data_IF_615570251301
#
_entry.id   IF_615570251301
#
_cell.length_a   1.000
_cell.length_b   1.000
_cell.length_c   1.000
_cell.angle_alpha   90.00
_cell.angle_beta   90.00
_cell.angle_gamma   90.00
#
_symmetry.space_group_name_H-M   'P 1'
#
loop_
_entity.id
_entity.type
_entity.pdbx_description
1 polymer ?
#
# COMPACT_ATOMS: atom_id res chain seq x y z
N UNK A 1 1.12 3.86 -17.97
CA UNK A 1 0.91 2.77 -17.14
C UNK A 1 -0.56 2.54 -16.02
N UNK A 2 -0.07 3.45 -15.29
CA UNK A 2 -0.51 3.60 -14.01
C UNK A 2 -0.63 5.03 -13.52
N UNK A 3 -0.97 6.12 -12.49
CA UNK A 3 -1.50 6.72 -11.61
C UNK A 3 -0.82 6.74 -10.17
N UNK A 4 0.42 6.65 -9.76
CA UNK A 4 0.07 6.82 -8.22
C UNK A 4 0.40 8.27 -7.86
N UNK A 5 -0.49 8.54 -6.76
CA UNK A 5 -0.85 9.36 -6.45
C UNK A 5 -0.07 9.75 -4.50
N UNK A 6 0.84 10.76 -4.32
CA UNK A 6 1.87 10.44 -2.77
C UNK A 6 1.37 12.06 -2.44
N UNK A 7 0.48 11.73 -1.59
CA UNK A 7 -0.51 13.56 -0.89
C UNK A 7 0.25 13.65 0.38
N UNK A 8 1.71 14.27 0.46
CA UNK A 8 1.97 14.78 1.82
C UNK A 8 1.26 15.93 2.50
N UNK A 9 0.05 16.64 1.63
CA UNK A 9 -0.88 17.59 2.04
C UNK A 9 0.01 19.57 2.02
N UNK A 10 0.91 19.14 0.82
CA UNK A 10 1.68 20.32 0.74
C UNK A 10 1.18 21.12 -0.84
N UNK A 11 -0.03 20.87 -1.19
CA UNK A 11 -0.96 21.22 -2.17
C UNK A 11 -0.69 20.64 -4.03
N UNK A 12 0.32 19.77 -4.08
CA UNK A 12 1.08 19.39 -5.08
C UNK A 12 -0.31 18.57 -5.67
N UNK A 13 -0.10 17.47 -4.99
CA UNK A 13 -0.99 15.98 -5.18
C UNK A 13 -2.58 16.75 -4.62
N UNK A 14 -2.96 16.65 -5.73
CA UNK A 14 -4.57 17.28 -4.59
C UNK A 14 -5.98 16.10 -5.52
N UNK A 15 -6.91 16.21 -4.75
CA UNK A 15 -8.68 15.11 -5.45
C UNK A 15 -8.80 16.08 -6.46
N UNK A 16 -8.85 17.30 -6.43
CA UNK A 16 -8.94 18.19 -7.99
C UNK A 16 -8.15 17.60 -8.90
N UNK A 17 -6.63 17.30 -8.97
CA UNK A 17 -5.81 16.92 -10.03
C UNK A 17 -6.09 15.42 -10.41
N UNK A 18 -6.67 14.65 -9.39
CA UNK A 18 -7.58 13.08 -9.37
C UNK A 18 -8.29 13.51 -10.66
N UNK A 19 -9.41 14.02 -9.97
CA UNK A 19 -10.62 14.15 -10.97
C UNK A 19 -10.46 14.70 -12.33
N UNK A 20 -9.46 15.80 -12.50
CA UNK A 20 -9.32 15.98 -13.46
C UNK A 20 -8.12 14.91 -14.46
N UNK A 21 -7.35 14.55 -13.91
CA UNK A 21 -6.67 13.27 -15.21
C UNK A 21 -7.77 12.38 -15.26
N UNK A 22 -8.53 11.88 -14.66
CA UNK A 22 -9.67 11.14 -14.68
C UNK A 22 -10.58 11.19 -15.91
N UNK A 23 -11.02 12.33 -15.77
CA UNK A 23 -12.19 13.35 -16.84
C UNK A 23 -11.58 13.74 -18.30
N UNK A 24 -10.52 13.17 -18.43
CA UNK A 24 -9.85 13.73 -19.64
C UNK A 24 -9.65 12.54 -19.92
N UNK A 25 -10.08 10.82 -19.58
CA UNK A 25 -9.51 9.59 -20.11
C UNK A 25 -8.66 9.35 -20.21
N UNK A 26 -7.41 9.97 -19.65
CA UNK A 26 -5.70 9.66 -19.67
C UNK A 26 -5.51 8.14 -18.64
N UNK A 27 -7.04 7.58 -17.93
CA UNK A 27 -6.58 6.50 -16.80
C UNK A 27 -7.38 5.62 -16.81
N UNK A 28 -7.97 5.57 -18.53
CA UNK A 28 -9.12 4.37 -18.50
C UNK A 28 -8.49 2.96 -18.56
N UNK A 29 -8.89 2.32 -17.66
CA UNK A 29 -8.49 0.94 -17.46
C UNK A 29 -6.88 0.44 -16.70
N UNK A 30 -6.37 1.80 -16.35
CA UNK A 30 -4.90 1.69 -15.34
C UNK A 30 -5.30 1.97 -14.18
N UNK A 31 -4.44 1.18 -13.17
CA UNK A 31 -5.03 1.49 -12.03
C UNK A 31 -4.15 2.90 -11.16
N UNK A 32 -5.02 3.28 -10.41
CA UNK A 32 -5.09 4.74 -9.65
C UNK A 32 -4.74 4.16 -8.26
N UNK A 33 -3.28 4.38 -7.71
CA UNK A 33 -3.16 4.12 -6.63
C UNK A 33 -2.79 5.58 -5.87
N UNK A 34 -3.28 5.74 -4.77
CA UNK A 34 -3.29 7.16 -3.78
C UNK A 34 -2.84 6.41 -2.41
N UNK A 35 -2.39 7.41 -2.03
CA UNK A 35 -1.47 7.09 -0.29
C UNK A 35 -1.39 9.30 -0.13
N UNK A 36 -2.22 8.92 1.46
CA UNK A 36 -2.66 10.37 1.05
C UNK A 36 -2.68 10.52 3.09
N UNK A 37 -1.58 11.49 3.66
CA UNK A 37 -1.10 11.62 5.27
C UNK A 37 -2.46 12.00 5.89
N UNK A 38 -3.43 12.90 5.17
CA UNK A 38 -3.91 13.31 6.34
C UNK A 38 -5.61 13.57 5.02
N UNK A 39 -5.96 13.02 4.21
CA UNK A 39 -7.05 13.29 3.64
C UNK A 39 -7.11 12.30 2.57
N UNK A 40 -7.90 10.71 2.74
CA UNK A 40 -7.35 10.02 2.19
C UNK A 40 -8.76 9.37 1.14
N UNK A 41 -9.52 9.80 2.20
CA UNK A 41 -11.26 10.20 2.04
C UNK A 41 -11.60 10.85 1.02
N UNK A 42 -10.89 11.85 0.57
CA UNK A 42 -11.40 12.56 -0.43
C UNK A 42 -10.50 12.26 -1.94
N UNK A 43 -9.95 11.27 -2.15
CA UNK A 43 -9.39 10.44 -3.24
C UNK A 43 -10.50 9.56 -3.96
N UNK A 44 -11.80 9.86 -3.91
CA UNK A 44 -12.62 9.03 -4.11
C UNK A 44 -12.51 8.52 -5.74
N UNK A 45 -12.65 7.02 -5.87
CA UNK A 45 -12.80 6.74 -7.31
C UNK A 45 -11.44 6.03 -7.28
N UNK A 46 -10.44 6.20 -6.85
CA UNK A 46 -9.17 5.79 -6.91
C UNK A 46 -9.42 4.34 -6.79
N UNK A 47 -8.45 3.68 -7.54
CA UNK A 47 -8.04 2.14 -7.58
C UNK A 47 -8.11 1.49 -6.34
N UNK A 48 -7.24 2.18 -5.91
CA UNK A 48 -6.33 0.90 -4.53
C UNK A 48 -5.59 2.82 -4.11
N UNK A 49 -5.69 1.72 -2.17
CA UNK A 49 -4.82 2.99 -1.88
C UNK A 49 -3.93 2.04 -0.38
N UNK A 50 -3.03 2.92 -0.14
CA UNK A 50 -1.74 2.43 1.15
C UNK A 50 -1.84 2.30 2.15
N UNK A 51 -2.58 3.42 3.23
CA UNK A 51 -2.91 3.85 4.45
C UNK A 51 -2.00 3.06 5.64
N UNK A 52 -1.70 3.88 6.25
CA UNK A 52 -1.05 3.46 7.30
C UNK A 52 -1.80 3.11 8.64
N UNK A 53 -1.99 1.74 9.45
CA UNK A 53 -3.16 1.73 10.67
C UNK A 53 -3.14 2.72 11.20
N UNK A 54 -2.32 3.99 11.33
CA UNK A 54 -2.87 5.48 12.00
C UNK A 54 -3.59 6.13 11.24
N UNK A 55 -3.29 6.51 10.64
CA UNK A 55 -4.14 6.96 9.19
C UNK A 55 -5.53 6.40 8.53
N UNK A 56 -5.51 5.39 8.96
CA UNK A 56 -7.06 4.65 9.03
C UNK A 56 -7.68 5.12 9.97
N UNK A 57 -7.05 4.94 11.21
CA UNK A 57 -7.74 5.36 12.73
C UNK A 57 -7.75 7.20 12.25
N UNK A 58 -7.08 7.91 12.24
CA UNK A 58 -7.22 9.23 11.71
C UNK A 58 -9.02 9.75 10.37
N UNK A 59 -8.54 8.97 9.51
CA UNK A 59 -9.60 8.65 8.50
C UNK A 59 -11.14 8.67 8.74
N UNK A 60 -11.12 7.44 9.85
CA UNK A 60 -12.56 6.73 9.86
C UNK A 60 -13.16 7.51 11.26
N UNK A 61 -12.01 8.15 12.44
CA UNK A 61 -12.48 8.31 13.52
C UNK A 61 -13.01 7.22 14.50
N UNK A 62 -11.56 6.14 14.12
CA UNK A 62 -11.81 4.72 15.21
C UNK A 62 -10.57 4.66 15.89
N UNK A 63 -10.33 3.46 16.42
CA UNK A 63 -9.43 3.01 17.27
C UNK A 63 -9.37 1.90 17.08
N UNK A 64 -8.20 1.26 16.23
CA UNK A 64 -7.98 -0.03 16.16
C UNK A 64 -7.22 -0.91 17.03
N UNK A 65 -5.83 -0.37 17.55
CA UNK A 65 -5.06 -1.33 18.59
C UNK A 65 -4.84 -2.47 18.04
N UNK A 66 -4.95 -3.08 19.00
CA UNK A 66 -4.45 -4.64 18.70
C UNK A 66 -5.03 -5.84 18.22
N UNK A 67 -6.75 -5.26 17.69
CA UNK A 67 -7.89 -6.18 17.66
C UNK A 67 -8.10 -6.21 15.63
N UNK A 68 -7.62 -7.47 15.28
CA UNK A 68 -7.34 -7.62 14.09
C UNK A 68 -8.96 -7.19 13.39
N UNK A 69 -9.91 -7.89 14.32
CA UNK A 69 -11.45 -7.65 13.95
C UNK A 69 -11.61 -6.46 13.46
N UNK A 70 -11.28 -5.19 14.41
CA UNK A 70 -11.30 -3.56 14.30
C UNK A 70 -10.63 -3.52 13.00
N UNK A 71 -9.39 -3.84 12.66
CA UNK A 71 -8.76 -3.26 11.37
C UNK A 71 -9.50 -4.01 10.83
N UNK A 72 -10.13 -5.04 10.31
CA UNK A 72 -10.81 -6.04 8.84
C UNK A 72 -11.97 -4.63 8.88
N UNK A 73 -12.30 -4.59 9.96
CA UNK A 73 -14.30 -4.01 9.53
C UNK A 73 -13.48 -2.20 9.06
N UNK A 74 -12.20 -1.89 9.64
CA UNK A 74 -11.80 -0.36 9.07
C UNK A 74 -11.63 -0.59 7.88
N UNK A 75 -10.65 -1.63 7.71
CA UNK A 75 -10.47 -1.88 6.32
C UNK A 75 -11.52 -1.60 5.42
N UNK A 76 -12.50 -2.49 5.64
CA UNK A 76 -13.90 -2.51 4.46
C UNK A 76 -14.82 -1.68 4.85
N UNK A 77 -14.94 -0.90 5.56
CA UNK A 77 -15.27 0.68 5.57
C UNK A 77 -14.67 1.57 4.72
N UNK A 78 -13.60 1.49 4.62
CA UNK A 78 -12.31 2.80 4.18
C UNK A 78 -12.79 1.70 2.13
N UNK A 79 -12.14 1.06 2.32
CA UNK A 79 -12.49 0.42 0.73
C UNK A 79 -13.84 0.87 0.15
N UNK A 80 -15.31 0.63 0.74
CA UNK A 80 -16.30 0.99 0.34
C UNK A 80 -16.49 2.86 0.62
N UNK A 81 -15.96 3.41 1.22
CA UNK A 81 -16.23 4.87 1.24
C UNK A 81 -15.47 5.73 -0.15
N UNK A 82 -14.53 4.78 -0.50
CA UNK A 82 -13.95 5.30 -1.21
C UNK A 82 -13.73 4.69 -2.75
N UNK A 83 -14.96 3.88 -2.34
CA UNK A 83 -15.24 3.22 -3.81
C UNK A 83 -13.65 1.96 -4.75
N UNK A 84 -12.92 1.41 -3.60
CA UNK A 84 -11.69 0.69 -4.01
C UNK A 84 -11.68 -0.37 -4.30
N UNK A 85 -11.15 -0.96 -5.32
CA UNK A 85 -11.26 -2.61 -5.82
C UNK A 85 -10.31 -2.96 -4.71
N UNK A 86 -9.26 -2.49 -4.26
CA UNK A 86 -8.10 -3.11 -3.44
C UNK A 86 -7.85 -2.11 -2.57
N UNK A 87 -7.10 -2.40 -1.18
CA UNK A 87 -6.26 -1.62 -0.29
C UNK A 87 -4.99 -2.57 0.15
N UNK A 88 -3.97 -2.08 1.18
CA UNK A 88 -3.14 -2.26 1.71
C UNK A 88 -3.39 -1.48 2.69
N UNK A 89 -3.15 -1.90 4.19
CA UNK A 89 -3.10 -1.21 5.31
C UNK A 89 -1.81 -1.61 5.85
N UNK A 90 -0.93 -1.07 5.95
CA UNK A 90 0.36 -1.38 6.63
C UNK A 90 0.53 -1.05 7.81
N UNK A 91 1.06 -2.13 8.33
CA UNK A 91 1.28 -2.24 9.81
C UNK A 91 2.74 -2.18 10.85
N UNK A 92 3.42 -1.21 10.41
CA UNK A 92 4.61 -1.14 10.68
C UNK A 92 5.73 -2.41 10.89
N UNK A 93 5.90 -2.99 12.07
CA UNK A 93 6.69 -4.34 12.34
C UNK A 93 5.48 -5.20 12.33
N UNK A 94 4.14 -5.47 12.07
CA UNK A 94 3.55 -6.58 12.07
C UNK A 94 2.72 -6.89 10.75
N UNK A 95 3.60 -6.35 9.74
CA UNK A 95 3.95 -6.39 8.37
C UNK A 95 2.41 -5.61 7.69
N UNK A 96 1.23 -5.97 6.97
CA UNK A 96 0.32 -5.55 6.66
C UNK A 96 -0.95 -6.51 5.68
N UNK A 97 -2.20 -5.70 5.76
CA UNK A 97 -3.24 -6.17 5.51
C UNK A 97 -3.54 -5.68 3.89
N UNK A 98 -4.19 -7.07 2.98
CA UNK A 98 -4.18 -6.86 1.99
C UNK A 98 -5.55 -7.12 1.84
N UNK A 99 -6.67 -6.18 1.27
CA UNK A 99 -8.29 -6.52 1.34
C UNK A 99 -8.57 -6.14 -0.50
N UNK A 100 -9.20 -6.91 -1.19
CA UNK A 100 -9.73 -6.46 -2.33
C UNK A 100 -11.16 -6.83 -2.42
N UNK A 101 -11.91 -6.49 -2.95
CA UNK A 101 -13.22 -6.14 -3.53
C UNK A 101 -13.63 -8.28 -3.45
N UNK A 102 -14.66 -8.15 -2.49
CA UNK A 102 -15.36 -9.60 -2.66
C UNK A 102 -14.62 -10.49 -1.77
N UNK A 103 -13.71 -10.01 -1.32
CA UNK A 103 -12.67 -11.47 -0.85
C UNK A 103 -12.53 -11.10 0.56
N UNK A 104 -12.02 -12.41 1.33
CA UNK A 104 -11.68 -11.75 2.56
C UNK A 104 -10.05 -11.24 2.68
N UNK A 105 -10.07 -10.59 3.75
CA UNK A 105 -8.62 -9.95 3.98
C UNK A 105 -7.78 -10.96 4.19
N UNK A 106 -6.40 -10.55 3.84
CA UNK A 106 -5.11 -11.29 4.21
C UNK A 106 -4.11 -10.95 4.74
N UNK A 107 -3.92 -11.04 5.98
CA UNK A 107 -2.85 -10.56 6.55
C UNK A 107 -1.28 -11.31 5.78
N UNK A 108 -0.44 -10.43 5.67
CA UNK A 108 1.08 -10.20 5.31
C UNK A 108 1.94 -10.14 6.34
N UNK A 109 2.55 -11.23 6.93
CA UNK A 109 3.70 -11.11 7.74
C UNK A 109 4.50 -9.95 7.34
N UNK A 110 5.29 -9.26 7.92
CA UNK A 110 6.41 -8.53 7.52
C UNK A 110 7.81 -9.53 6.85
N UNK A 111 8.24 -8.81 6.03
CA UNK A 111 9.53 -9.23 5.66
C UNK A 111 10.70 -8.75 6.04
N UNK A 112 12.17 -9.46 6.84
CA UNK A 112 13.08 -9.04 7.04
C UNK A 112 13.36 -9.25 8.36
N UNK A 113 14.56 -8.80 9.06
CA UNK A 113 14.47 -8.38 10.34
C UNK A 113 13.79 -8.14 11.18
N UNK A 114 13.58 -7.84 12.51
CA UNK A 114 13.21 -7.09 13.97
C UNK A 114 14.17 -5.92 13.96
N UNK A 115 15.62 -5.63 13.23
CA UNK A 115 16.45 -4.67 13.48
C UNK A 115 16.30 -3.86 11.91
N UNK A 116 15.15 -2.78 12.19
CA UNK A 116 14.68 -1.57 11.34
C UNK A 116 15.89 -0.58 11.70
N UNK A 117 16.33 -0.06 10.61
CA UNK A 117 17.63 0.73 10.56
C UNK A 117 16.79 1.61 10.35
N UNK A 118 16.04 2.31 9.78
CA UNK A 118 15.28 3.47 8.89
C UNK A 118 14.06 3.63 8.54
N UNK A 119 13.28 3.80 8.97
CA UNK A 119 11.58 3.76 8.17
C UNK A 119 11.42 5.18 7.32
N UNK A 120 12.07 5.87 7.13
CA UNK A 120 11.81 6.64 5.96
C UNK A 120 11.58 6.30 4.55
N UNK A 121 11.01 6.39 3.67
CA UNK A 121 10.69 6.23 2.48
C UNK A 121 10.07 4.75 2.53
N UNK A 122 9.40 3.85 3.45
CA UNK A 122 9.26 3.13 3.57
C UNK A 122 7.94 2.59 2.78
N UNK A 123 6.46 3.54 3.02
CA UNK A 123 6.15 4.27 2.53
C UNK A 123 5.46 4.78 0.98
N UNK A 124 6.49 5.07 0.67
CA UNK A 124 6.35 5.51 -0.64
C UNK A 124 7.12 4.49 -1.45
N UNK A 125 8.07 3.74 -0.95
CA UNK A 125 8.41 2.36 -1.47
C UNK A 125 7.33 1.47 -2.00
N UNK A 126 6.67 1.00 -0.35
CA UNK A 126 5.42 0.09 -0.80
C UNK A 126 4.29 0.44 -1.65
N UNK A 127 3.83 1.71 -1.66
CA UNK A 127 2.99 2.51 -2.76
C UNK A 127 3.72 2.00 -4.49
N UNK A 128 4.98 2.41 -4.62
CA UNK A 128 5.50 2.48 -5.48
C UNK A 128 5.63 0.96 -6.25
N UNK A 129 6.17 -0.22 -5.64
CA UNK A 129 6.05 -1.33 -5.62
C UNK A 129 4.72 -2.02 -6.07
N UNK A 130 3.72 -1.81 -4.87
CA UNK A 130 2.95 -1.80 -5.09
C UNK A 130 1.45 -1.64 -6.25
N UNK A 131 2.06 -0.02 -7.07
CA UNK A 131 1.49 0.47 -7.94
C UNK A 131 1.84 -0.30 -9.17
N UNK A 132 3.46 -0.74 -9.26
CA UNK A 132 3.87 -1.22 -10.26
C UNK A 132 3.47 -2.59 -10.41
N UNK A 133 3.31 -3.15 -9.99
CA UNK A 133 2.72 -4.85 -9.62
C UNK A 133 1.25 -4.81 -10.22
N UNK A 134 0.17 -3.80 -9.68
CA UNK A 134 -0.85 -3.74 -10.31
C UNK A 134 -0.91 -3.45 -12.13
N UNK A 135 0.33 -2.49 -12.42
CA UNK A 135 -0.06 -1.95 -13.80
C UNK A 135 0.71 -3.19 -13.99
N UNK A 136 1.70 -4.09 -13.87
CA UNK A 136 1.83 -5.01 -14.70
C UNK A 136 1.01 -6.32 -14.49
N UNK A 137 -0.03 -6.29 -13.82
CA UNK A 137 -1.41 -7.29 -14.19
C UNK A 137 -1.22 -7.90 -12.89
N UNK A 138 -0.64 -8.10 -11.89
CA UNK A 138 -0.26 -8.64 -10.89
C UNK A 138 -2.16 -8.49 -10.18
N UNK A 139 -2.23 -9.70 -8.84
CA UNK A 139 -3.32 -9.56 -8.07
C UNK A 139 -2.76 -8.58 -6.57
N UNK A 140 -3.99 -8.66 -6.36
CA UNK A 140 -4.09 -7.78 -4.88
C UNK A 140 -2.61 -8.51 -4.12
N UNK A 141 -2.96 -9.42 -3.90
CA UNK A 141 -2.27 -10.34 -2.96
C UNK A 141 -0.64 -10.66 -3.12
N UNK A 142 -0.94 -10.61 -4.61
CA UNK A 142 0.76 -10.93 -4.82
C UNK A 142 1.20 -9.34 -5.18
N UNK A 143 0.75 -8.16 -5.23
CA UNK A 143 0.83 -7.18 -5.93
C UNK A 143 1.25 -6.72 -3.84
N UNK A 144 0.76 -6.63 -3.14
CA UNK A 144 1.16 -6.51 -1.38
C UNK A 144 2.33 -7.44 -1.11
N UNK A 145 2.48 -8.15 -1.62
CA UNK A 145 3.73 -9.36 -0.94
C UNK A 145 4.63 -9.09 -1.32
N UNK A 146 4.66 -8.43 -2.70
CA UNK A 146 5.91 -7.85 -3.55
C UNK A 146 6.45 -6.18 -2.92
N UNK A 147 5.04 -5.42 -2.45
CA UNK A 147 5.37 -4.55 -1.91
C UNK A 147 5.88 -4.84 -0.10
N UNK A 148 5.74 -5.86 -0.09
CA UNK A 148 6.76 -6.12 1.63
C UNK A 148 7.99 -6.43 1.37
N UNK A 149 7.75 -7.31 0.50
CA UNK A 149 9.35 -7.47 0.12
C UNK A 149 10.05 -5.94 0.23
N UNK A 150 9.44 -5.02 -0.70
CA UNK A 150 10.25 -3.89 -1.03
C UNK A 150 10.69 -3.39 0.30
N UNK A 151 9.38 -3.00 0.57
CA UNK A 151 9.50 -2.04 2.10
C UNK A 151 10.71 -2.95 3.04
N UNK A 152 10.40 -3.97 3.51
CA UNK A 152 11.28 -4.54 4.50
C UNK A 152 12.98 -4.47 4.08
N UNK A 153 13.26 -4.70 2.08
CA UNK A 153 14.56 -4.23 2.02
C UNK A 153 14.80 -2.50 2.43
N UNK A 154 14.15 -1.72 2.22
CA UNK A 154 14.25 -0.12 2.39
C UNK A 154 14.65 0.24 3.92
N UNK A 155 13.75 -0.84 4.70
CA UNK A 155 14.00 -0.34 6.32
C UNK A 155 15.22 -1.17 6.58
N UNK A 156 15.75 -1.90 6.25
CA UNK A 156 17.30 -2.13 6.54
C UNK A 156 18.59 -1.41 6.47
N UNK A 157 18.41 -0.32 5.33
CA UNK A 157 19.34 0.62 4.66
C UNK A 157 18.92 2.04 5.44
N UNK A 158 20.22 2.48 5.67
CA UNK A 158 20.37 4.07 6.25
C UNK A 158 19.45 5.29 5.33
N UNK A 159 18.95 5.79 5.98
CA UNK A 159 18.42 7.12 4.91
C UNK A 159 17.27 6.80 4.42
N UNK A 160 17.18 7.69 3.04
CA UNK A 160 16.27 7.69 2.00
C UNK A 160 16.44 6.81 1.26
N UNK A 161 16.40 5.26 0.78
CA UNK A 161 16.73 4.24 0.26
C UNK A 161 15.92 4.08 -0.83
N UNK A 162 16.03 3.30 -1.95
CA UNK A 162 15.55 2.67 -3.21
C UNK A 162 15.94 1.22 -3.01
N UNK A 163 15.04 0.45 -3.70
CA UNK A 163 15.18 -1.24 -3.83
C UNK A 163 15.53 -1.25 -5.61
N UNK A 164 16.42 -1.80 -5.64
CA UNK A 164 16.59 -2.36 -7.09
C UNK A 164 15.47 -3.35 -7.25
N UNK A 165 15.90 -4.01 -8.88
CA UNK A 165 14.94 -5.52 -9.06
C UNK A 165 15.28 -6.22 -8.90
N UNK A 166 17.30 -6.78 -9.11
CA UNK A 166 17.91 -7.40 -8.53
C UNK A 166 17.87 -7.89 -6.83
N UNK A 167 17.63 -6.73 -6.16
CA UNK A 167 17.57 -6.94 -4.46
C UNK A 167 16.23 -7.63 -5.03
N UNK A 168 15.05 -7.10 -4.96
CA UNK A 168 13.86 -7.36 -4.89
C UNK A 168 13.77 -9.23 -5.00
N UNK A 169 14.64 -9.68 -6.35
CA UNK A 169 14.48 -10.88 -6.57
C UNK A 169 15.43 -11.75 -5.79
N UNK A 170 16.23 -11.16 -5.27
CA UNK A 170 17.13 -12.08 -4.61
C UNK A 170 16.37 -12.30 -3.42
N UNK A 171 15.64 -11.26 -2.52
CA UNK A 171 14.50 -11.24 -1.35
C UNK A 171 13.78 -12.45 -1.58
N UNK A 172 12.84 -12.55 -2.67
CA UNK A 172 12.02 -13.60 -3.05
C UNK A 172 12.54 -15.27 -3.27
N UNK A 173 13.49 -14.85 -4.11
CA UNK A 173 14.57 -16.22 -4.47
C UNK A 173 14.66 -17.00 -2.89
N UNK A 174 15.17 -16.21 -1.70
CA UNK A 174 15.73 -16.65 -0.42
C UNK A 174 14.58 -16.72 0.03
N UNK A 175 12.93 -16.24 -0.02
CA UNK A 175 11.78 -16.07 0.82
C UNK A 175 11.41 -17.88 0.34
N UNK A 176 11.17 -17.96 -1.05
CA UNK A 176 10.96 -19.11 -1.26
C UNK A 176 11.81 -20.35 -1.41
N UNK A 177 12.95 -20.25 -0.89
CA UNK A 177 13.79 -21.22 -0.89
C UNK A 177 13.48 -21.82 0.75
N UNK A 178 13.06 -21.00 1.66
CA UNK A 178 13.05 -21.03 2.78
C UNK A 178 11.26 -21.72 3.48
N UNK A 179 10.68 -21.85 2.45
CA UNK A 179 9.31 -22.59 2.63
C UNK A 179 9.29 -23.55 2.18
N UNK A 180 9.49 -24.59 3.15
CA UNK A 180 9.31 -26.28 2.92
C UNK A 180 7.99 -25.81 1.95
N UNK A 181 8.15 -27.06 0.96
CA UNK A 181 7.36 -27.74 0.10
C UNK A 181 6.22 -28.41 0.89
#
# INVERSE_FOLDING_TARGET
DALLVSDYGYGAATPRLLTFVKSNGCLENKPVTVDSRYRILDFEGATAATPNEPEVEEALAVRIGHDDGKLFGAGERLMKEMTLECLVITRGRDGMVAFEKNAKPVAIPIYGSDQVVDVTGAGDTVIATFTAALAAGADTVSAARLANFAGGIVVMKRGTATVSSKELLAAIDHYSAAIPA
#
